data_IF_048162676907
#
_entry.id   IF_048162676907
#
_cell.length_a   1.000
_cell.length_b   1.000
_cell.length_c   1.000
_cell.angle_alpha   90.00
_cell.angle_beta   90.00
_cell.angle_gamma   90.00
#
_symmetry.space_group_name_H-M   'P 1'
#
loop_
_entity.id
_entity.type
_entity.pdbx_description
1 polymer ?
#
# COMPACT_ATOMS: atom_id res chain seq x y z
N UNK A 1 20.46 -14.62 -67.35
CA UNK A 1 20.05 -14.16 -65.97
C UNK A 1 19.73 -14.90 -64.94
N UNK A 2 20.46 -14.52 -63.82
CA UNK A 2 20.89 -15.24 -62.74
C UNK A 2 19.99 -14.32 -61.72
N UNK A 3 19.11 -14.67 -60.95
CA UNK A 3 18.08 -14.15 -60.32
C UNK A 3 18.49 -14.68 -58.27
N UNK A 4 19.14 -13.43 -57.78
CA UNK A 4 19.30 -13.09 -56.57
C UNK A 4 18.23 -13.41 -55.95
N UNK A 5 18.50 -14.33 -54.97
CA UNK A 5 17.18 -14.43 -53.81
C UNK A 5 17.97 -13.96 -52.84
N UNK A 6 17.23 -12.71 -52.11
CA UNK A 6 17.30 -11.63 -51.39
C UNK A 6 16.43 -12.90 -49.85
N UNK A 7 17.63 -13.49 -49.20
CA UNK A 7 16.89 -13.89 -47.91
C UNK A 7 17.11 -13.00 -46.76
N UNK A 8 15.58 -12.22 -46.77
CA UNK A 8 15.44 -11.74 -45.60
C UNK A 8 15.17 -12.23 -44.62
N UNK A 9 16.53 -12.13 -43.49
CA UNK A 9 16.53 -12.58 -42.35
C UNK A 9 15.92 -11.89 -41.24
N UNK A 10 14.40 -12.24 -41.11
CA UNK A 10 13.54 -11.73 -39.78
C UNK A 10 14.26 -12.03 -38.54
N UNK A 11 15.19 -11.24 -38.13
CA UNK A 11 15.81 -11.22 -36.71
C UNK A 11 14.61 -11.29 -36.07
N UNK A 12 13.51 -11.79 -35.22
CA UNK A 12 12.41 -11.66 -34.24
C UNK A 12 13.02 -11.48 -33.31
N UNK A 13 12.66 -9.90 -32.95
CA UNK A 13 12.78 -9.13 -31.39
C UNK A 13 11.55 -9.98 -30.75
N UNK A 14 12.12 -10.63 -29.81
CA UNK A 14 11.29 -11.56 -29.00
C UNK A 14 10.81 -10.00 -28.61
N UNK A 15 9.67 -9.89 -27.98
CA UNK A 15 8.95 -9.31 -27.39
C UNK A 15 9.94 -9.09 -25.76
N UNK A 16 10.81 -7.86 -25.09
CA UNK A 16 11.07 -8.26 -24.05
C UNK A 16 10.16 -7.63 -22.84
N UNK A 17 10.24 -9.22 -22.45
CA UNK A 17 8.88 -8.87 -21.37
C UNK A 17 9.38 -8.21 -20.19
N UNK A 18 8.92 -7.10 -19.77
CA UNK A 18 9.12 -6.05 -19.03
C UNK A 18 8.97 -6.17 -17.83
N UNK A 19 10.05 -7.40 -17.06
CA UNK A 19 9.45 -7.88 -15.97
C UNK A 19 9.93 -6.66 -14.81
N UNK A 20 8.89 -6.90 -13.83
CA UNK A 20 9.33 -6.50 -12.41
C UNK A 20 9.65 -7.11 -11.71
N UNK A 21 11.24 -6.96 -10.93
CA UNK A 21 11.51 -7.93 -9.74
C UNK A 21 11.79 -6.88 -8.38
N UNK A 22 11.13 -7.51 -7.61
CA UNK A 22 11.25 -6.57 -6.41
C UNK A 22 11.15 -8.15 -5.00
N UNK A 23 11.78 -7.78 -3.70
CA UNK A 23 11.53 -8.07 -2.65
C UNK A 23 11.00 -8.32 -1.63
N UNK A 24 9.62 -8.87 -1.19
CA UNK A 24 8.67 -8.57 -0.39
C UNK A 24 7.95 -9.80 0.27
N UNK A 25 7.71 -9.72 1.39
CA UNK A 25 6.83 -10.84 2.28
C UNK A 25 5.60 -11.05 1.47
N UNK A 26 5.16 -12.23 1.64
CA UNK A 26 4.05 -12.94 1.20
C UNK A 26 3.25 -12.65 2.46
N UNK A 27 1.94 -11.66 2.03
CA UNK A 27 1.14 -11.01 3.20
C UNK A 27 -0.16 -12.32 2.96
N UNK A 28 -0.79 -12.64 1.85
CA UNK A 28 -2.23 -13.56 1.62
C UNK A 28 -1.75 -14.05 0.00
N UNK A 29 -2.29 -15.61 0.43
CA UNK A 29 -2.77 -16.39 -0.58
C UNK A 29 -3.98 -16.79 -1.05
N UNK A 30 -4.82 -15.97 -1.82
CA UNK A 30 -6.37 -16.14 -2.42
C UNK A 30 -6.68 -16.44 -3.04
N UNK A 31 -7.07 -17.72 -3.67
CA UNK A 31 -7.45 -18.40 -4.98
C UNK A 31 -5.72 -18.22 -5.60
N UNK A 32 -5.76 -17.77 -6.99
CA UNK A 32 -4.67 -17.34 -8.13
C UNK A 32 -4.18 -16.28 -7.34
N UNK A 33 -4.49 -15.33 -6.43
CA UNK A 33 -3.61 -14.44 -6.18
C UNK A 33 -2.80 -14.49 -5.34
N UNK A 34 -1.37 -13.89 -5.54
CA UNK A 34 -0.53 -13.76 -3.93
C UNK A 34 -0.24 -12.07 -4.04
N UNK A 35 -0.86 -11.64 -2.41
CA UNK A 35 -0.69 -10.76 -2.29
C UNK A 35 0.74 -10.62 -1.22
N UNK A 36 1.13 -9.20 -1.64
CA UNK A 36 2.25 -8.65 -0.78
C UNK A 36 2.81 -7.72 -0.25
N UNK A 37 3.48 -7.80 0.99
CA UNK A 37 3.12 -6.44 1.96
C UNK A 37 3.39 -5.53 1.83
N UNK A 38 4.27 -4.79 0.54
CA UNK A 38 4.33 -3.84 -0.06
C UNK A 38 3.15 -3.41 -1.16
N UNK A 39 2.08 -4.69 -1.13
CA UNK A 39 1.18 -3.58 -1.63
C UNK A 39 0.80 -4.50 -3.12
N UNK A 40 1.57 -5.12 -3.78
CA UNK A 40 1.96 -5.63 -4.93
C UNK A 40 0.82 -6.69 -5.22
N UNK A 41 0.32 -7.34 -5.91
CA UNK A 41 -0.34 -8.65 -6.19
C UNK A 41 0.27 -9.26 -7.93
N UNK A 42 0.24 -10.84 -7.72
CA UNK A 42 1.06 -11.56 -8.43
C UNK A 42 -0.49 -12.75 -8.75
N UNK A 43 -0.57 -13.05 -10.15
CA UNK A 43 -1.21 -13.95 -10.42
C UNK A 43 -0.80 -14.82 -10.68
N UNK A 44 -1.02 -16.65 -10.38
CA UNK A 44 -0.59 -17.88 -10.36
C UNK A 44 -1.39 -18.06 -11.74
N UNK A 45 -0.39 -18.76 -12.26
CA UNK A 45 -0.94 -19.49 -13.45
C UNK A 45 -0.69 -20.96 -13.84
N UNK A 46 -0.23 -21.47 -13.08
CA UNK A 46 -0.58 -23.28 -12.95
C UNK A 46 -0.99 -23.61 -11.16
N UNK A 47 -1.32 -24.56 -10.98
CA UNK A 47 -1.60 -25.67 -9.86
C UNK A 47 -0.72 -25.15 -8.49
N UNK A 48 -1.31 -25.28 -7.35
CA UNK A 48 -0.84 -24.60 -6.05
C UNK A 48 0.39 -24.72 -5.89
N UNK A 49 1.06 -23.87 -5.73
CA UNK A 49 2.45 -23.36 -5.49
C UNK A 49 2.61 -23.53 -4.11
N UNK A 50 3.07 -24.30 -3.38
CA UNK A 50 3.31 -24.37 -1.80
C UNK A 50 3.98 -23.03 -1.06
N UNK A 51 3.49 -21.88 -1.45
CA UNK A 51 3.84 -20.49 -0.69
C UNK A 51 3.80 -20.73 0.65
N UNK A 52 4.59 -20.46 1.41
CA UNK A 52 4.07 -20.15 3.31
C UNK A 52 3.70 -18.67 2.98
N UNK A 53 3.01 -18.83 4.21
CA UNK A 53 2.58 -17.06 4.32
C UNK A 53 3.50 -16.41 5.36
N UNK A 54 4.21 -15.32 5.16
CA UNK A 54 5.01 -14.49 5.64
C UNK A 54 6.85 -14.94 5.49
N UNK A 55 6.61 -15.65 3.72
CA UNK A 55 8.18 -16.09 3.60
C UNK A 55 8.47 -14.99 3.26
N UNK A 56 9.86 -14.62 3.11
CA UNK A 56 10.35 -12.97 1.72
C UNK A 56 10.73 -14.06 0.87
N UNK A 57 9.82 -13.66 -0.45
CA UNK A 57 10.65 -13.88 -1.66
C UNK A 57 11.53 -12.99 -2.19
N UNK A 58 12.05 -13.45 -3.46
CA UNK A 58 12.02 -12.79 -5.01
C UNK A 58 11.40 -12.90 -5.79
N UNK A 59 10.15 -12.08 -6.33
CA UNK A 59 9.25 -12.19 -7.44
C UNK A 59 9.39 -11.39 -8.60
N UNK A 60 9.07 -12.02 -9.54
CA UNK A 60 9.83 -11.80 -11.06
C UNK A 60 8.22 -11.61 -11.43
N UNK A 61 7.63 -10.29 -12.02
CA UNK A 61 6.41 -10.54 -11.90
C UNK A 61 6.19 -9.77 -13.71
N UNK A 62 5.25 -10.22 -14.42
CA UNK A 62 4.81 -9.47 -15.69
C UNK A 62 4.79 -7.85 -15.69
N UNK A 63 5.02 -7.15 -15.84
CA UNK A 63 4.98 -5.62 -15.65
C UNK A 63 3.16 -5.13 -16.01
N UNK A 64 2.58 -5.86 -17.15
CA UNK A 64 1.64 -5.98 -18.62
C UNK A 64 0.49 -6.57 -17.77
N UNK A 65 0.39 -7.34 -17.19
CA UNK A 65 -0.52 -8.37 -16.74
C UNK A 65 -0.46 -9.15 -15.23
N UNK A 66 0.62 -8.75 -14.42
CA UNK A 66 1.27 -9.26 -13.20
C UNK A 66 0.84 -10.40 -13.35
N UNK A 67 1.15 -11.74 -13.93
CA UNK A 67 1.63 -12.96 -14.09
C UNK A 67 2.57 -13.39 -13.04
N UNK A 68 2.71 -14.57 -12.32
CA UNK A 68 4.06 -14.66 -11.51
C UNK A 68 4.74 -15.56 -12.45
N UNK A 69 6.23 -14.33 -12.84
CA UNK A 69 7.04 -15.38 -13.97
C UNK A 69 7.85 -16.22 -13.17
N UNK A 70 8.18 -15.88 -11.91
CA UNK A 70 9.82 -16.75 -11.37
C UNK A 70 9.54 -16.44 -10.07
N UNK A 71 10.13 -16.93 -8.84
CA UNK A 71 10.13 -16.99 -7.39
C UNK A 71 11.09 -17.45 -7.17
N UNK A 72 11.94 -16.88 -5.79
CA UNK A 72 12.97 -17.46 -5.51
C UNK A 72 12.54 -17.23 -3.27
N UNK A 73 12.60 -18.37 -3.12
CA UNK A 73 12.38 -18.05 -1.13
C UNK A 73 13.66 -17.68 -0.90
N UNK A 74 13.71 -16.32 -0.52
CA UNK A 74 14.70 -15.97 0.38
C UNK A 74 15.17 -16.62 1.83
N UNK A 75 13.62 -16.13 2.50
CA UNK A 75 13.40 -16.18 3.73
C UNK A 75 12.10 -17.36 4.16
N UNK A 76 12.50 -18.98 4.99
CA UNK A 76 11.05 -19.33 5.02
C UNK A 76 10.58 -18.65 6.50
N UNK A 77 9.41 -18.87 6.50
CA UNK A 77 8.93 -18.19 7.69
C UNK A 77 9.52 -19.10 8.73
N UNK A 78 10.53 -18.80 9.48
CA UNK A 78 10.60 -18.98 10.56
C UNK A 78 9.84 -19.15 11.60
N UNK A 79 9.24 -20.20 11.89
CA UNK A 79 8.53 -21.30 12.70
C UNK A 79 9.14 -20.71 13.85
N UNK A 80 9.00 -19.31 14.56
CA UNK A 80 9.20 -19.67 16.20
C UNK A 80 7.90 -20.52 16.81
N UNK A 81 8.81 -21.20 17.29
CA UNK A 81 8.23 -22.11 17.95
C UNK A 81 7.45 -21.57 18.71
N UNK A 82 5.77 -21.50 18.44
CA UNK A 82 4.90 -20.58 19.33
C UNK A 82 4.44 -20.50 20.55
N UNK A 83 5.31 -21.35 21.33
CA UNK A 83 5.45 -22.21 22.71
C UNK A 83 6.10 -20.92 23.78
N UNK A 84 6.57 -19.90 23.74
CA UNK A 84 6.89 -18.80 24.71
C UNK A 84 6.55 -17.62 24.49
N UNK A 85 5.97 -17.47 23.90
CA UNK A 85 4.66 -15.70 23.87
C UNK A 85 4.04 -16.23 25.58
N UNK A 86 3.93 -16.47 26.63
CA UNK A 86 3.59 -16.60 27.08
C UNK A 86 2.38 -15.53 27.47
N UNK A 87 1.10 -15.38 26.96
CA UNK A 87 -0.01 -14.30 26.99
C UNK A 87 -0.23 -14.14 28.41
N UNK A 88 0.54 -13.57 29.29
CA UNK A 88 -0.22 -13.16 29.79
C UNK A 88 -1.38 -12.58 30.05
N UNK A 89 -2.27 -13.15 29.89
CA UNK A 89 -3.70 -12.78 29.81
C UNK A 89 -4.56 -11.08 29.27
N UNK A 90 -4.72 -11.73 28.01
CA UNK A 90 -5.30 -10.27 27.16
C UNK A 90 -6.85 -10.31 27.90
N UNK A 91 -6.38 -9.43 28.77
CA UNK A 91 -7.94 -8.56 29.53
C UNK A 91 -9.13 -8.93 28.16
N UNK A 92 -10.10 -8.61 28.48
CA UNK A 92 -11.02 -8.57 27.68
C UNK A 92 -11.07 -7.06 26.70
N UNK A 93 -11.48 -7.52 25.34
CA UNK A 93 -11.73 -6.09 24.43
C UNK A 93 -12.98 -5.61 25.06
N UNK A 94 -12.51 -4.03 25.27
CA UNK A 94 -13.71 -3.30 24.90
C UNK A 94 -12.28 -1.53 25.00
N UNK A 95 -12.69 -1.31 23.51
CA UNK A 95 -12.47 0.14 23.66
C UNK A 95 -12.11 0.66 22.28
N UNK A 96 -12.72 0.97 21.36
CA UNK A 96 -12.31 1.78 20.40
C UNK A 96 -10.86 2.68 20.55
N UNK A 97 -9.58 2.71 20.40
CA UNK A 97 -9.12 3.31 20.75
C UNK A 97 -9.41 4.66 20.54
N UNK A 98 -8.87 5.78 21.70
CA UNK A 98 -9.30 6.71 21.12
C UNK A 98 -9.10 7.46 20.07
N UNK A 99 -10.09 7.86 19.23
CA UNK A 99 -9.79 8.45 17.63
C UNK A 99 -8.52 9.62 17.79
N UNK A 100 -7.26 9.21 16.87
CA UNK A 100 -6.64 10.28 16.98
C UNK A 100 -6.55 11.52 16.68
N UNK A 101 -6.74 12.54 17.53
CA UNK A 101 -6.32 13.79 17.15
C UNK A 101 -5.49 14.56 16.13
N UNK A 102 -6.15 14.40 14.79
CA UNK A 102 -5.58 15.25 13.78
C UNK A 102 -5.57 16.53 13.98
N UNK A 103 -4.58 17.60 13.54
CA UNK A 103 -4.76 19.10 13.94
C UNK A 103 -5.20 19.20 12.62
N UNK A 104 -6.44 20.18 13.02
CA UNK A 104 -7.48 20.92 12.00
C UNK A 104 -6.77 22.32 11.13
N UNK A 105 -6.44 21.97 9.71
CA UNK A 105 -5.36 22.75 9.21
C UNK A 105 -6.65 24.17 8.53
N UNK A 106 -6.26 24.70 8.71
CA UNK A 106 -6.58 26.54 9.07
C UNK A 106 -7.62 26.32 7.38
N UNK A 107 -7.35 26.32 6.33
CA UNK A 107 -8.14 26.31 4.78
C UNK A 107 -7.93 25.49 3.95
N UNK A 108 -8.35 25.62 3.19
CA UNK A 108 -7.80 24.75 1.64
C UNK A 108 -6.29 25.18 1.04
N UNK A 109 -6.10 26.94 1.37
CA UNK A 109 -4.75 27.53 0.71
C UNK A 109 -3.60 26.89 1.81
N UNK A 110 -4.21 26.64 2.88
CA UNK A 110 -2.68 26.20 3.67
C UNK A 110 -2.74 24.45 3.20
N UNK A 111 -3.66 23.81 2.66
CA UNK A 111 -3.75 22.37 2.92
C UNK A 111 -2.95 22.35 0.89
N UNK A 112 -3.23 23.10 0.41
CA UNK A 112 -2.72 23.20 -0.97
C UNK A 112 -1.08 23.49 -0.96
N UNK A 113 -1.09 24.66 -0.01
CA UNK A 113 0.89 24.85 0.32
C UNK A 113 1.39 23.72 1.19
N UNK A 114 1.01 22.71 2.15
CA UNK A 114 1.33 21.16 2.48
C UNK A 114 1.40 20.70 1.38
N UNK A 115 0.98 20.56 0.77
CA UNK A 115 0.67 19.63 -1.01
C UNK A 115 1.69 20.05 -1.75
N UNK A 116 1.94 21.41 -1.91
CA UNK A 116 2.80 21.79 -2.86
C UNK A 116 4.44 21.89 -2.39
N UNK A 117 4.40 21.23 -1.20
CA UNK A 117 6.19 21.49 -0.19
C UNK A 117 6.48 20.16 -0.08
N UNK A 118 5.77 19.32 -0.20
CA UNK A 118 6.04 18.03 -0.09
C UNK A 118 7.42 17.42 -1.05
N UNK A 119 8.01 16.75 -0.22
CA UNK A 119 8.98 16.17 -1.06
C UNK A 119 8.33 15.06 -1.94
N UNK A 120 8.76 15.71 -3.34
CA UNK A 120 8.37 15.14 -4.98
C UNK A 120 9.38 14.08 -5.37
N UNK A 121 11.00 13.90 -4.73
CA UNK A 121 12.11 13.70 -5.31
C UNK A 121 11.93 12.10 -4.84
N UNK A 122 10.73 11.33 -5.25
CA UNK A 122 10.68 9.80 -4.11
C UNK A 122 11.19 8.94 -5.53
N UNK A 123 11.67 7.48 -5.29
CA UNK A 123 11.81 6.71 -6.41
C UNK A 123 11.27 5.89 -7.46
N UNK A 124 11.47 5.74 -8.40
CA UNK A 124 10.25 5.06 -9.09
C UNK A 124 9.54 3.72 -8.80
N UNK A 125 10.82 3.11 -8.13
CA UNK A 125 10.05 1.43 -6.81
C UNK A 125 9.78 1.96 -5.42
N UNK A 126 9.58 3.21 -5.37
CA UNK A 126 9.19 3.37 -3.79
C UNK A 126 7.42 2.58 -3.70
N UNK A 127 7.46 2.10 -2.31
CA UNK A 127 6.05 1.75 -2.09
C UNK A 127 5.62 2.83 -1.31
N UNK A 128 3.87 2.72 -1.62
CA UNK A 128 2.65 3.84 -0.62
C UNK A 128 3.43 3.84 0.31
N UNK A 129 3.37 3.13 1.25
CA UNK A 129 3.53 3.16 2.90
C UNK A 129 4.84 3.93 3.09
N UNK A 130 6.19 3.84 2.25
CA UNK A 130 6.93 4.73 2.71
C UNK A 130 6.96 6.29 2.12
N UNK A 131 6.40 6.71 1.33
CA UNK A 131 5.95 7.71 0.90
C UNK A 131 4.92 8.41 1.63
N UNK A 132 3.92 7.96 1.90
CA UNK A 132 2.99 8.66 3.01
C UNK A 132 3.30 8.24 4.41
N UNK A 133 4.49 7.67 5.04
CA UNK A 133 4.73 7.84 5.93
C UNK A 133 5.89 8.97 6.11
N UNK A 134 6.68 9.27 5.09
CA UNK A 134 8.08 10.01 4.91
C UNK A 134 7.17 11.47 4.72
N UNK A 135 6.25 11.82 4.25
CA UNK A 135 5.09 12.83 4.08
C UNK A 135 4.57 13.19 4.99
N UNK A 136 4.18 12.72 5.76
CA UNK A 136 3.64 13.10 6.89
C UNK A 136 4.35 13.41 7.86
N UNK A 137 5.53 12.36 8.09
CA UNK A 137 6.36 12.95 9.14
C UNK A 137 7.05 14.41 9.20
N UNK A 138 7.79 14.50 7.29
CA UNK A 138 8.43 16.05 7.50
C UNK A 138 7.46 16.91 7.55
N UNK A 139 5.95 16.98 7.29
CA UNK A 139 5.08 17.87 7.63
C UNK A 139 5.14 18.39 9.17
N UNK A 140 4.85 16.73 9.87
CA UNK A 140 4.66 17.09 11.39
C UNK A 140 6.24 17.24 12.41
N UNK A 141 7.01 17.41 11.41
CA UNK A 141 8.29 18.20 11.73
C UNK A 141 8.52 19.49 11.49
N UNK A 142 8.15 19.75 10.25
CA UNK A 142 8.07 20.85 9.99
C UNK A 142 7.06 22.28 10.86
N UNK A 143 6.21 21.74 10.88
CA UNK A 143 5.28 22.78 11.64
C UNK A 143 4.21 22.27 12.91
N UNK A 144 4.14 20.88 13.27
CA UNK A 144 3.96 20.45 13.99
C UNK A 144 2.10 19.81 13.71
N UNK A 145 1.97 19.85 12.46
CA UNK A 145 0.86 19.17 11.85
C UNK A 145 0.58 17.34 11.97
N UNK A 146 -0.43 17.35 12.62
CA UNK A 146 -1.03 15.86 12.63
C UNK A 146 -1.95 15.94 12.03
N UNK A 147 -1.26 14.45 10.67
CA UNK A 147 -2.05 14.02 9.68
C UNK A 147 -2.39 12.50 10.41
N UNK A 148 -3.77 12.14 9.40
CA UNK A 148 -3.71 10.83 9.48
C UNK A 148 -3.55 10.20 8.25
N UNK A 149 -3.59 8.96 8.25
CA UNK A 149 -3.49 8.24 6.93
C UNK A 149 -4.53 7.25 6.96
N UNK A 150 -5.34 7.63 5.42
CA UNK A 150 -6.68 6.86 4.89
C UNK A 150 -5.12 5.51 3.81
N UNK A 151 -5.94 4.29 4.30
CA UNK A 151 -5.97 3.14 3.19
C UNK A 151 -6.92 2.55 3.09
N UNK A 152 -6.79 2.28 1.41
CA UNK A 152 -8.05 1.76 0.92
C UNK A 152 -7.69 0.14 0.17
N UNK A 153 -8.33 -0.52 0.63
CA UNK A 153 -7.74 -2.12 0.64
C UNK A 153 -8.95 -2.42 -0.63
N UNK A 154 -8.48 -3.48 -1.30
CA UNK A 154 -8.98 -3.77 -3.07
C UNK A 154 -9.28 -5.25 -2.46
N UNK A 155 -10.72 -5.57 -2.88
CA UNK A 155 -10.99 -7.08 -2.43
C UNK A 155 -10.64 -7.92 -3.74
N UNK A 156 -10.43 -9.27 -3.57
CA UNK A 156 -10.01 -10.09 -4.58
C UNK A 156 -10.34 -10.54 -5.73
N UNK A 157 -12.49 -10.37 -5.33
CA UNK A 157 -13.16 -10.55 -6.43
C UNK A 157 -12.91 -9.21 -7.82
N UNK A 158 -12.09 -7.45 -6.65
CA UNK A 158 -12.48 -6.46 -7.73
C UNK A 158 -10.86 -6.67 -8.67
N UNK A 159 -10.18 -7.19 -7.64
CA UNK A 159 -8.40 -7.32 -8.30
C UNK A 159 -8.08 -8.54 -9.59
N UNK A 160 -9.39 -9.56 -9.43
CA UNK A 160 -9.36 -10.37 -10.19
C UNK A 160 -9.90 -9.90 -11.72
N UNK A 161 -11.18 -9.00 -11.38
CA UNK A 161 -12.32 -9.40 -12.39
C UNK A 161 -11.63 -7.68 -13.16
N UNK A 162 -10.75 -7.05 -13.00
CA UNK A 162 -9.73 -6.03 -13.66
C UNK A 162 -8.48 -6.13 -13.81
N UNK A 163 -8.35 -7.22 -13.33
CA UNK A 163 -6.35 -7.50 -13.36
C UNK A 163 -5.65 -6.19 -12.37
N UNK A 164 -6.07 -6.24 -11.36
CA UNK A 164 -5.26 -4.99 -10.45
C UNK A 164 -3.99 -5.30 -9.47
N UNK A 165 -3.35 -4.23 -10.01
CA UNK A 165 -1.97 -4.77 -9.87
C UNK A 165 -1.36 -4.55 -8.28
N UNK A 166 -2.51 -3.72 -7.45
CA UNK A 166 -2.58 -3.46 -6.27
C UNK A 166 -3.59 -4.50 -4.92
N UNK A 167 -3.21 -4.43 -3.89
CA UNK A 167 -4.48 -5.12 -3.30
C UNK A 167 -4.71 -4.15 -2.17
N UNK A 168 -3.86 -2.57 -2.01
CA UNK A 168 -3.94 -1.94 -0.94
C UNK A 168 -3.03 -0.22 -1.25
N UNK A 169 -3.79 0.71 -1.18
CA UNK A 169 -2.88 2.00 -1.18
C UNK A 169 -2.95 2.91 -0.08
N UNK A 170 -1.90 3.63 0.28
CA UNK A 170 -2.15 4.60 1.57
C UNK A 170 -1.69 5.51 1.00
N UNK A 171 -2.51 7.04 1.65
CA UNK A 171 -1.98 8.26 1.21
C UNK A 171 -2.06 9.21 2.96
N UNK A 172 -1.24 10.14 3.23
CA UNK A 172 -1.71 11.01 4.31
C UNK A 172 -3.09 11.74 4.00
N UNK A 173 -3.71 12.08 5.32
CA UNK A 173 -5.24 12.74 5.07
C UNK A 173 -5.12 13.68 6.38
N UNK A 174 -5.64 14.69 5.95
CA UNK A 174 -5.44 16.07 6.79
C UNK A 174 -7.36 16.45 6.77
N UNK A 175 -7.60 17.08 8.16
CA UNK A 175 -8.72 17.49 8.36
C UNK A 175 -8.52 19.08 8.11
N UNK A 176 -9.25 19.69 6.79
CA UNK A 176 -8.92 20.96 6.35
C UNK A 176 -10.68 21.87 6.63
N UNK A 177 -10.23 22.79 7.32
CA UNK A 177 -11.14 23.51 7.64
C UNK A 177 -11.69 24.12 6.19
N UNK A 178 -13.42 24.08 5.94
CA UNK A 178 -13.75 24.81 4.41
C UNK A 178 -14.70 25.21 4.83
N UNK A 179 -15.44 26.50 4.48
CA UNK A 179 -16.74 27.33 4.61
C UNK A 179 -18.02 26.52 4.77
N UNK A 180 -18.13 24.90 4.54
CA UNK A 180 -19.00 24.04 4.59
C UNK A 180 -18.44 23.27 5.97
N UNK A 181 -17.56 23.58 6.82
CA UNK A 181 -16.77 22.90 8.02
C UNK A 181 -15.83 22.02 7.81
N UNK A 182 -15.62 21.21 8.60
CA UNK A 182 -14.34 20.69 8.78
C UNK A 182 -14.10 19.65 7.62
N UNK A 183 -13.15 18.80 6.45
CA UNK A 183 -13.49 18.31 5.79
C UNK A 183 -12.45 17.85 5.61
N UNK A 184 -12.04 15.89 5.17
CA UNK A 184 -10.65 15.14 5.02
C UNK A 184 -10.19 14.95 4.01
N UNK A 185 -9.06 15.70 3.70
CA UNK A 185 -8.28 15.88 2.02
C UNK A 185 -7.37 14.83 2.41
N UNK A 186 -6.93 14.37 1.26
CA UNK A 186 -5.86 13.36 1.11
C UNK A 186 -5.02 13.70 0.29
N UNK A 187 -3.50 13.48 0.43
CA UNK A 187 -2.67 14.28 -0.01
C UNK A 187 -1.88 13.24 -0.97
N UNK A 188 -2.24 12.84 -2.18
CA UNK A 188 -1.53 11.66 -2.72
C UNK A 188 -0.19 12.04 -3.72
N UNK A 189 0.63 12.76 -3.54
CA UNK A 189 1.64 13.42 -4.57
C UNK A 189 2.03 12.93 -5.45
N UNK A 190 2.01 11.68 -5.02
CA UNK A 190 2.34 10.80 -6.50
C UNK A 190 1.39 10.53 -7.93
N UNK A 191 -0.21 10.48 -7.57
CA UNK A 191 -1.15 10.23 -8.34
C UNK A 191 -2.36 11.04 -8.08
N UNK A 192 -1.86 12.44 -7.59
CA UNK A 192 -2.85 13.23 -8.05
C UNK A 192 -1.82 14.68 -7.95
N UNK A 193 -2.45 15.94 -8.52
CA UNK A 193 -1.98 17.11 -8.47
C UNK A 193 -2.12 18.49 -7.74
N UNK A 194 -3.39 17.35 -6.79
CA UNK A 194 -4.38 18.90 -5.94
C UNK A 194 -4.38 17.76 -4.48
N UNK A 195 -4.76 18.40 -3.72
CA UNK A 195 -5.42 17.82 -2.08
C UNK A 195 -6.87 17.29 -2.89
N UNK A 196 -7.33 15.76 -2.74
CA UNK A 196 -8.39 15.19 -2.97
C UNK A 196 -9.54 15.35 -1.79
N UNK A 197 -11.27 14.97 -2.15
CA UNK A 197 -11.70 14.41 -1.14
C UNK A 197 -11.56 13.07 -1.19
N UNK A 198 -11.91 11.43 -0.10
CA UNK A 198 -11.61 10.80 0.09
C UNK A 198 -12.33 9.98 -1.04
N UNK A 199 -13.36 9.97 -1.41
CA UNK A 199 -14.15 10.31 -2.69
C UNK A 199 -13.96 10.21 -4.17
N UNK A 200 -13.32 11.53 -4.28
CA UNK A 200 -12.44 11.82 -5.61
C UNK A 200 -10.99 10.94 -5.78
N UNK A 201 -10.37 10.80 -4.60
CA UNK A 201 -9.29 9.93 -4.39
C UNK A 201 -9.27 8.44 -4.60
N UNK A 202 -10.18 8.02 -4.27
CA UNK A 202 -10.93 6.45 -4.35
C UNK A 202 -11.13 5.90 -5.63
N UNK A 203 -12.20 7.18 -6.49
CA UNK A 203 -12.64 7.23 -7.82
C UNK A 203 -11.44 7.22 -8.92
N UNK A 204 -9.84 7.15 -8.09
CA UNK A 204 -8.64 7.49 -9.31
C UNK A 204 -8.66 5.67 -9.20
N UNK A 205 -9.10 4.90 -8.51
CA UNK A 205 -8.82 3.59 -8.58
C UNK A 205 -9.54 2.32 -8.27
N UNK A 206 -10.85 3.04 -8.06
CA UNK A 206 -12.19 2.08 -8.11
C UNK A 206 -13.31 1.88 -9.58
N UNK A 207 -12.66 1.42 -10.57
CA UNK A 207 -13.26 2.16 -12.01
C UNK A 207 -14.63 2.07 -11.89
N UNK A 208 -15.66 1.38 -10.62
CA UNK A 208 -17.12 1.10 -10.91
C UNK A 208 -17.65 2.42 -10.42
N UNK A 209 -16.59 3.17 -9.70
CA UNK A 209 -16.95 4.75 -8.58
C UNK A 209 -18.07 4.02 -7.72
N UNK A 210 -17.98 2.89 -7.17
CA UNK A 210 -19.17 2.63 -6.34
C UNK A 210 -17.74 3.20 -4.78
N UNK A 211 -18.92 3.94 -3.69
CA UNK A 211 -18.11 4.30 -2.66
C UNK A 211 -17.46 2.90 -1.88
N UNK A 212 -16.37 2.78 -1.36
CA UNK A 212 -15.72 2.17 -0.48
C UNK A 212 -16.69 2.17 0.85
N UNK A 213 -16.53 0.62 1.27
CA UNK A 213 -17.14 0.46 2.95
C UNK A 213 -16.07 0.93 3.67
N UNK A 214 -16.49 2.11 4.89
CA UNK A 214 -15.47 2.64 5.43
C UNK A 214 -15.69 0.99 6.77
N UNK A 215 -14.14 0.81 7.52
CA UNK A 215 -14.41 -0.06 8.42
C UNK A 215 -13.26 0.47 9.42
N UNK A 216 -13.44 -0.46 10.26
CA UNK A 216 -12.28 0.17 11.91
C UNK A 216 -11.37 -1.31 11.66
N UNK A 217 -11.57 -2.20 11.15
CA UNK A 217 -11.15 -3.54 11.56
C UNK A 217 -10.38 -3.98 10.18
N UNK A 218 -9.21 -4.42 10.38
CA UNK A 218 -8.58 -4.82 9.22
C UNK A 218 -8.72 -6.84 8.90
N UNK A 219 -9.79 -7.55 10.33
CA UNK A 219 -9.98 -8.38 10.02
C UNK A 219 -11.70 -8.47 9.45
N UNK A 220 -11.97 -7.36 9.17
CA UNK A 220 -13.98 -7.17 8.54
C UNK A 220 -13.05 -7.23 6.87
N UNK A 221 -12.42 -6.64 6.45
CA UNK A 221 -11.40 -6.53 5.26
C UNK A 221 -10.93 -8.18 4.91
N UNK A 222 -10.22 -8.65 5.76
CA UNK A 222 -9.45 -9.87 5.39
C UNK A 222 -10.61 -10.97 4.98
N UNK A 223 -11.66 -11.45 6.24
CA UNK A 223 -12.66 -12.20 6.05
C UNK A 223 -13.89 -12.20 5.10
N UNK A 224 -14.00 -10.92 4.66
CA UNK A 224 -15.29 -10.45 3.73
C UNK A 224 -14.41 -10.00 2.20
N UNK A 225 -13.49 -10.41 1.53
CA UNK A 225 -13.00 -9.94 0.26
C UNK A 225 -13.46 -10.07 -0.76
N UNK A 226 -15.20 -10.21 -0.42
CA UNK A 226 -15.42 -10.86 -1.83
C UNK A 226 -16.96 -9.10 -2.41
N UNK A 227 -17.63 -8.97 -1.21
CA UNK A 227 -18.70 -8.22 -1.50
C UNK A 227 -19.03 -6.80 -1.97
N UNK A 228 -17.30 -6.29 -1.44
CA UNK A 228 -17.31 -4.80 -2.14
C UNK A 228 -16.22 -5.07 -2.83
N UNK A 229 -15.90 -4.17 -3.67
CA UNK A 229 -14.62 -3.46 -4.41
C UNK A 229 -13.86 -3.19 -3.62
N UNK A 230 -14.07 -2.36 -3.02
CA UNK A 230 -13.03 -2.17 -1.63
C UNK A 230 -13.83 -1.58 0.03
N UNK A 231 -12.21 -1.32 0.88
CA UNK A 231 -12.62 -1.05 2.26
C UNK A 231 -11.55 0.10 2.06
N UNK A 232 -12.37 1.11 3.37
CA UNK A 232 -11.18 2.00 3.67
C UNK A 232 -11.02 1.84 5.14
N UNK A 233 -10.03 2.67 5.58
CA UNK A 233 -9.62 2.30 7.14
C UNK A 233 -8.86 3.63 7.32
N UNK A 234 -8.84 4.56 7.86
CA UNK A 234 -8.02 5.91 8.66
C UNK A 234 -7.90 5.67 9.80
N UNK A 235 -6.23 5.56 9.78
CA UNK A 235 -5.85 5.48 11.08
C UNK A 235 -4.67 7.05 11.59
N UNK A 236 -3.85 7.02 12.24
CA UNK A 236 -2.75 7.60 12.89
C UNK A 236 -1.64 8.02 11.58
N UNK A 237 -0.72 9.00 11.75
CA UNK A 237 0.14 9.20 10.97
C UNK A 237 1.26 8.65 11.11
N UNK A 238 1.82 7.68 11.78
CA UNK A 238 2.67 6.76 12.20
C UNK A 238 2.99 5.69 11.13
N UNK A 239 4.33 5.36 10.58
CA UNK A 239 4.60 4.18 9.90
C UNK A 239 3.98 3.06 10.41
N UNK A 240 2.87 2.31 8.94
CA UNK A 240 2.06 1.61 9.03
C UNK A 240 1.98 0.78 7.97
N UNK A 241 2.62 -0.66 8.03
CA UNK A 241 1.86 -1.51 7.09
C UNK A 241 0.70 -2.32 7.53
N UNK A 242 -0.52 -3.13 6.37
CA UNK A 242 -1.03 -3.66 6.56
C UNK A 242 -1.19 -4.78 7.92
N UNK A 243 -0.28 -5.46 7.86
CA UNK A 243 0.32 -6.43 8.98
C UNK A 243 0.46 -5.52 10.22
N UNK A 244 0.85 -4.30 10.59
CA UNK A 244 0.28 -3.92 12.26
C UNK A 244 -1.05 -2.98 12.23
N UNK A 245 -1.99 -2.93 11.06
CA UNK A 245 -3.70 -2.57 11.06
C UNK A 245 -4.00 -3.97 11.50
N UNK A 246 -3.41 -5.41 11.09
CA UNK A 246 -3.93 -6.80 11.94
C UNK A 246 -3.22 -6.81 13.32
N UNK A 247 -2.07 -6.43 13.47
CA UNK A 247 -1.69 -6.88 14.40
C UNK A 247 -2.59 -5.55 15.85
N UNK A 248 -2.73 -4.31 15.43
CA UNK A 248 -3.80 -3.41 16.19
C UNK A 248 -4.93 -4.20 17.11
N UNK A 249 -5.68 -5.37 16.20
CA UNK A 249 -6.69 -5.64 16.62
C UNK A 249 -6.33 -6.62 18.22
N UNK A 250 -4.84 -7.05 17.82
CA UNK A 250 -4.02 -8.02 19.17
C UNK A 250 -3.96 -7.23 19.85
N UNK A 251 -3.99 -5.58 20.38
CA UNK A 251 -3.64 -4.69 21.08
C UNK A 251 -2.69 -4.69 20.90
N UNK A 252 -1.51 -4.77 19.88
CA UNK A 252 -0.03 -4.33 19.14
C UNK A 252 -0.43 -2.89 18.34
N UNK A 253 -0.28 -1.76 19.22
CA UNK A 253 -0.27 -0.47 18.57
C UNK A 253 0.80 0.14 18.58
N UNK A 254 1.17 1.05 17.43
CA UNK A 254 2.03 1.93 17.11
C UNK A 254 1.66 3.41 17.21
N UNK A 255 2.10 3.91 18.25
CA UNK A 255 1.69 5.36 18.73
C UNK A 255 2.84 6.71 18.36
N UNK A 256 4.11 5.70 18.36
CA UNK A 256 4.97 7.06 17.79
C UNK A 256 5.97 6.06 16.64
N UNK A 257 6.35 7.25 15.81
CA UNK A 257 7.55 6.08 14.91
C UNK A 257 8.96 6.67 15.64
N UNK A 258 9.54 5.84 15.67
CA UNK A 258 11.22 5.69 15.58
C UNK A 258 11.68 6.69 14.68
N UNK A 259 12.79 7.44 14.57
CA UNK A 259 13.54 8.02 13.68
C UNK A 259 14.04 6.75 12.90
N UNK A 260 14.45 5.88 13.31
CA UNK A 260 15.36 4.68 12.32
C UNK A 260 14.05 4.34 11.50
N UNK A 261 12.61 4.28 11.28
CA UNK A 261 11.48 3.98 10.60
C UNK A 261 11.75 5.03 9.78
N UNK A 262 11.13 6.28 10.33
CA UNK A 262 11.32 7.26 9.10
C UNK A 262 12.34 6.98 8.32
N UNK A 263 14.07 7.13 8.38
CA UNK A 263 15.49 6.94 8.21
C UNK A 263 15.35 5.80 6.76
N UNK A 264 14.55 4.70 7.23
CA UNK A 264 14.39 3.29 6.56
C UNK A 264 13.41 3.86 5.31
N UNK A 265 12.44 4.45 5.60
CA UNK A 265 11.15 4.79 5.02
C UNK A 265 11.72 5.75 3.55
N UNK A 266 12.76 6.71 4.35
CA UNK A 266 13.26 7.72 3.27
C UNK A 266 14.33 6.87 2.42
N UNK A 267 15.03 6.21 3.09
CA UNK A 267 15.86 5.48 2.21
C UNK A 267 15.32 4.85 0.78
N UNK A 268 14.23 4.11 1.35
CA UNK A 268 13.56 3.07 0.39
C UNK A 268 13.00 3.97 -0.46
N UNK A 269 11.70 4.88 0.28
CA UNK A 269 11.17 5.92 -0.56
C UNK A 269 11.54 7.13 -1.54
N UNK A 270 12.77 7.73 -1.46
CA UNK A 270 13.29 8.89 -1.69
C UNK A 270 14.55 8.64 -2.13
N UNK A 271 15.03 9.72 -3.29
CA UNK A 271 16.33 10.02 -4.06
C UNK A 271 16.53 11.03 -2.54
N UNK A 272 17.62 10.01 -1.98
CA UNK A 272 19.04 11.32 -0.95
C UNK A 272 19.08 12.13 -1.80
N UNK A 273 19.23 13.64 -1.99
CA UNK A 273 20.55 14.12 -2.90
C UNK A 273 21.73 14.04 -2.36
N UNK A 274 22.57 13.97 -2.47
CA UNK A 274 24.34 13.70 -2.33
C UNK A 274 24.59 14.69 -1.25
#
# INVERSE_FOLDING_TARGET
MKKLFLISLALGISPFLNAETFKSRIHAIEGNIVKFENGRVAFLNSSPIKLAKNSLIRAEVDEEDSSLLSFDVLQEPVMKSMSQIQDENPAPLPGLRPPFEATIVKNMEEAIAIFNRSNSNYKRVSECTDRAHVWAHEEFKRSGTKSKKVFVFFTASYIDSIRFKWWFHVAPMYSVQTPEGVKDMVMDFRYTDRPMTIKEWTDQYVYTKRPCKPTLRFSEYDVNPQTENCYLMIDSMHYKVPGDLAAQEQGRYKATTPDSEYRAALRFGFNTQP
#
